data_IF_619222632933
#
_entry.id   IF_619222632933
#
_cell.length_a   1.000
_cell.length_b   1.000
_cell.length_c   1.000
_cell.angle_alpha   90.00
_cell.angle_beta   90.00
_cell.angle_gamma   90.00
#
_symmetry.space_group_name_H-M   'P 1'
#
loop_
_entity.id
_entity.type
_entity.pdbx_description
1 polymer ?
#
# COMPACT_ATOMS: atom_id res chain seq x y z
N UNK A 1 22.70 -2.67 -7.23
CA UNK A 1 22.25 -1.91 -8.54
C UNK A 1 21.17 -1.93 -7.75
N UNK A 2 20.12 -0.57 -8.64
CA UNK A 2 18.71 0.04 -8.11
C UNK A 2 17.86 -0.98 -8.91
N UNK A 3 16.64 -1.05 -8.52
CA UNK A 3 15.90 -1.80 -9.48
C UNK A 3 15.02 -0.55 -9.93
N UNK A 4 14.55 -1.22 -11.02
CA UNK A 4 13.67 0.03 -12.28
C UNK A 4 12.56 0.55 -11.14
N UNK A 5 11.83 -0.24 -10.65
CA UNK A 5 10.76 -0.27 -9.91
C UNK A 5 11.41 0.81 -8.85
N UNK A 6 11.86 1.25 -8.16
CA UNK A 6 12.49 1.57 -6.97
C UNK A 6 12.91 3.07 -7.46
N UNK A 7 13.61 2.93 -8.50
CA UNK A 7 14.25 3.86 -9.90
C UNK A 7 12.53 5.17 -9.97
N UNK A 8 11.50 4.41 -10.73
CA UNK A 8 10.54 5.03 -11.09
C UNK A 8 10.36 5.40 -9.57
N UNK A 9 9.74 4.90 -8.38
CA UNK A 9 9.05 5.08 -6.82
C UNK A 9 9.75 6.84 -6.88
N UNK A 10 11.37 6.91 -7.40
CA UNK A 10 12.10 8.13 -6.62
C UNK A 10 12.17 9.22 -7.53
N UNK A 11 12.15 8.69 -9.25
CA UNK A 11 11.53 9.45 -10.04
C UNK A 11 10.46 10.35 -9.81
N UNK A 12 8.88 9.72 -9.82
CA UNK A 12 7.46 10.04 -9.41
C UNK A 12 7.76 10.96 -8.02
N UNK A 13 8.06 10.26 -7.04
CA UNK A 13 7.99 10.97 -5.64
C UNK A 13 8.87 12.12 -5.35
N UNK A 14 9.82 12.37 -6.23
CA UNK A 14 10.90 13.35 -5.66
C UNK A 14 11.07 14.44 -7.26
N UNK A 15 11.37 13.91 -7.85
CA UNK A 15 12.37 14.12 -9.24
C UNK A 15 10.72 15.15 -10.31
N UNK A 16 10.28 14.13 -10.25
CA UNK A 16 8.77 14.45 -11.46
C UNK A 16 8.33 16.34 -10.28
N UNK A 17 8.16 16.00 -9.02
CA UNK A 17 7.34 17.28 -7.89
C UNK A 17 8.67 18.43 -8.03
N UNK A 18 9.78 18.16 -8.03
CA UNK A 18 10.95 18.88 -8.16
C UNK A 18 11.10 19.93 -9.42
N UNK A 19 11.01 19.13 -10.58
CA UNK A 19 11.03 19.82 -12.03
C UNK A 19 9.70 20.49 -12.48
N UNK A 20 8.76 19.91 -11.65
CA UNK A 20 7.04 20.90 -12.01
C UNK A 20 7.02 21.67 -11.29
N UNK A 21 7.68 22.39 -9.70
CA UNK A 21 7.95 22.96 -9.38
C UNK A 21 9.15 24.52 -9.87
N UNK A 22 9.63 24.40 -11.15
CA UNK A 22 10.41 24.67 -11.58
C UNK A 22 9.63 26.17 -12.74
N UNK A 23 10.16 27.52 -11.93
CA UNK A 23 9.12 28.59 -13.17
C UNK A 23 9.41 28.21 -14.38
N UNK A 24 8.41 28.59 -15.16
CA UNK A 24 8.53 28.19 -17.10
C UNK A 24 8.60 26.83 -17.35
N UNK A 25 8.31 25.64 -16.51
CA UNK A 25 7.98 24.45 -16.73
C UNK A 25 6.74 24.51 -16.82
N UNK A 26 5.97 23.99 -18.06
CA UNK A 26 4.26 23.44 -18.20
C UNK A 26 3.96 22.16 -18.15
N UNK A 27 4.72 21.04 -17.80
CA UNK A 27 4.40 20.07 -18.33
C UNK A 27 5.89 18.99 -17.73
N UNK A 28 5.80 17.99 -17.15
CA UNK A 28 6.76 17.23 -16.95
C UNK A 28 6.27 15.63 -17.16
N UNK A 29 7.34 14.75 -18.03
CA UNK A 29 6.29 13.45 -18.44
C UNK A 29 7.86 12.29 -18.31
N UNK A 30 7.56 11.32 -17.35
CA UNK A 30 7.87 10.10 -16.57
C UNK A 30 8.08 9.00 -18.45
N UNK A 31 8.74 8.40 -18.66
CA UNK A 31 8.79 7.31 -19.47
C UNK A 31 9.45 6.38 -19.19
N UNK A 32 9.50 4.93 -19.52
CA UNK A 32 10.25 3.62 -19.32
C UNK A 32 9.82 3.57 -18.05
N UNK A 33 9.10 4.41 -17.00
CA UNK A 33 8.24 3.66 -15.73
C UNK A 33 7.91 2.31 -15.41
N UNK A 34 7.98 1.43 -14.00
CA UNK A 34 7.75 0.65 -13.90
C UNK A 34 7.29 0.53 -12.46
N UNK A 35 5.79 0.00 -12.65
CA UNK A 35 5.16 -0.15 -10.81
C UNK A 35 5.66 -0.72 -10.11
N UNK A 36 5.66 -0.41 -9.04
CA UNK A 36 6.17 -1.07 -7.73
C UNK A 36 4.89 -2.20 -7.41
N UNK A 37 5.00 -3.27 -7.65
CA UNK A 37 3.74 -3.91 -7.31
C UNK A 37 4.11 -5.07 -6.02
N UNK A 38 3.24 -5.30 -5.56
CA UNK A 38 3.56 -6.58 -4.63
C UNK A 38 2.94 -7.82 -5.33
N UNK A 39 3.71 -8.60 -5.68
CA UNK A 39 2.93 -10.04 -6.16
C UNK A 39 2.91 -10.96 -5.21
N UNK A 40 1.56 -11.51 -4.89
CA UNK A 40 1.26 -12.50 -3.98
C UNK A 40 1.03 -13.95 -4.72
N UNK A 41 1.63 -14.77 -4.86
CA UNK A 41 1.86 -15.97 -5.01
C UNK A 41 1.05 -17.34 -4.12
N UNK A 42 0.56 -17.60 -4.78
CA UNK A 42 -0.62 -18.78 -3.62
C UNK A 42 -0.70 -19.92 -4.16
N UNK A 43 -0.80 -21.19 -2.93
CA UNK A 43 -0.88 -22.49 -3.34
C UNK A 43 -2.18 -22.74 -3.34
N UNK A 44 -2.78 -22.98 -4.39
CA UNK A 44 -4.41 -23.12 -4.30
C UNK A 44 -5.24 -24.54 -3.69
N UNK A 45 -4.02 -25.40 -3.86
CA UNK A 45 -4.70 -26.73 -3.58
C UNK A 45 -4.46 -26.81 -1.81
N UNK A 46 -3.14 -25.67 -0.79
CA UNK A 46 -3.39 -25.76 0.29
C UNK A 46 -4.38 -24.97 0.49
N UNK A 47 -5.47 -23.59 -0.18
CA UNK A 47 -6.07 -22.95 -0.31
C UNK A 47 -7.37 -23.55 -0.29
N UNK A 48 -7.62 -24.57 -0.78
CA UNK A 48 -8.78 -25.25 -0.94
C UNK A 48 -9.03 -26.25 0.06
N UNK A 49 -7.56 -27.04 0.93
CA UNK A 49 -7.71 -27.55 1.44
C UNK A 49 -8.25 -27.42 3.17
N UNK A 50 -8.07 -25.91 3.26
CA UNK A 50 -8.64 -25.10 4.22
C UNK A 50 -9.80 -24.41 3.80
N UNK A 51 -10.84 -25.35 3.10
CA UNK A 51 -11.82 -24.61 2.62
C UNK A 51 -12.18 -23.42 1.69
N UNK A 52 -11.25 -22.84 1.43
CA UNK A 52 -11.14 -21.47 0.85
C UNK A 52 -11.02 -21.32 -0.39
N UNK A 53 -11.50 -20.25 -1.18
CA UNK A 53 -11.31 -20.10 -2.49
C UNK A 53 -10.32 -18.35 -2.81
N UNK A 54 -10.03 -18.50 -4.14
CA UNK A 54 -9.33 -17.37 -4.77
C UNK A 54 -10.06 -16.05 -4.29
N UNK A 55 -11.43 -16.29 -4.50
CA UNK A 55 -11.96 -14.54 -4.06
C UNK A 55 -12.29 -14.69 -2.23
N UNK A 56 -12.22 -15.19 -1.49
CA UNK A 56 -11.99 -15.67 -0.18
C UNK A 56 -10.62 -14.78 -0.16
N UNK A 57 -9.62 -15.33 -0.53
CA UNK A 57 -8.17 -14.62 -0.59
C UNK A 57 -7.73 -12.97 -1.10
N UNK A 58 -8.96 -12.78 -1.97
CA UNK A 58 -9.14 -11.73 -2.79
C UNK A 58 -9.94 -10.46 -1.79
N UNK A 59 -11.08 -10.68 -0.86
CA UNK A 59 -11.79 -10.29 0.12
C UNK A 59 -10.82 -10.11 1.38
N UNK A 60 -10.23 -10.99 1.75
CA UNK A 60 -9.10 -10.53 2.69
C UNK A 60 -8.15 -9.46 2.47
N UNK A 61 -7.60 -9.86 0.97
CA UNK A 61 -6.63 -8.26 1.13
C UNK A 61 -7.54 -7.47 0.69
N UNK A 62 -8.42 -7.24 0.43
CA UNK A 62 -9.19 -6.12 -0.31
C UNK A 62 -9.36 -5.28 1.15
N UNK A 63 -9.41 -5.81 2.81
CA UNK A 63 -9.78 -5.27 4.16
C UNK A 63 -8.53 -4.85 4.17
N UNK A 64 -7.25 -4.97 3.82
CA UNK A 64 -6.07 -4.24 4.29
C UNK A 64 -6.14 -2.96 3.52
N UNK A 65 -6.74 -2.47 2.85
CA UNK A 65 -5.94 -1.63 2.06
C UNK A 65 -7.19 -0.22 2.72
N UNK A 66 -7.33 -0.44 3.78
CA UNK A 66 -8.66 0.07 5.25
C UNK A 66 -7.29 0.88 6.04
N UNK A 67 -7.02 2.27 5.67
CA UNK A 67 -6.81 3.30 7.11
C UNK A 67 -7.54 3.46 7.95
N UNK A 68 -8.32 2.75 8.90
CA UNK A 68 -9.47 3.48 9.62
C UNK A 68 -8.70 4.12 10.76
N UNK A 69 -9.46 5.35 10.80
CA UNK A 69 -9.02 6.12 12.14
C UNK A 69 -9.57 5.41 13.30
N UNK A 70 -8.72 5.39 14.21
CA UNK A 70 -9.64 5.06 15.63
C UNK A 70 -9.92 5.80 16.50
N UNK A 71 -10.44 7.34 15.93
CA UNK A 71 -11.58 7.86 16.63
C UNK A 71 -10.42 9.11 17.77
N UNK A 72 -11.23 10.08 18.09
CA UNK A 72 -10.58 11.01 19.42
C UNK A 72 -11.06 10.59 20.49
N UNK A 73 -10.15 10.63 21.50
CA UNK A 73 -10.09 10.96 22.88
C UNK A 73 -10.53 12.37 23.32
N UNK A 74 -12.01 12.49 23.86
CA UNK A 74 -11.70 14.00 24.70
C UNK A 74 -11.80 14.45 26.00
N UNK A 75 -10.91 14.41 26.45
CA UNK A 75 -10.98 15.00 28.22
C UNK A 75 -11.45 16.43 28.10
N UNK A 76 -11.96 16.64 29.22
CA UNK A 76 -12.54 17.60 29.81
C UNK A 76 -11.68 19.22 29.02
N UNK A 77 -9.91 18.93 28.78
CA UNK A 77 -9.23 20.16 28.37
C UNK A 77 -8.93 20.19 26.99
N UNK A 78 -8.83 18.65 26.49
CA UNK A 78 -8.08 18.11 25.68
C UNK A 78 -8.70 16.86 24.62
N UNK A 79 -8.59 17.55 22.73
CA UNK A 79 -8.92 16.56 21.81
C UNK A 79 -7.81 15.94 21.57
N UNK A 80 -7.87 14.31 21.96
CA UNK A 80 -6.33 13.76 21.40
C UNK A 80 -7.14 12.89 20.03
N UNK A 81 -6.52 12.91 18.77
CA UNK A 81 -6.81 12.13 18.21
C UNK A 81 -6.30 11.13 17.83
N UNK A 82 -6.86 9.70 17.96
CA UNK A 82 -6.06 8.66 18.21
C UNK A 82 -6.19 7.66 16.81
N UNK A 83 -4.93 7.71 15.89
CA UNK A 83 -4.91 6.99 14.55
C UNK A 83 -4.19 5.84 14.82
N UNK A 84 -4.54 4.43 14.59
CA UNK A 84 -4.26 3.13 13.72
C UNK A 84 -3.71 3.15 12.73
N UNK A 85 -2.53 3.35 12.38
CA UNK A 85 -1.88 2.69 11.37
C UNK A 85 -2.20 1.39 11.27
N UNK A 86 -2.47 1.41 10.10
CA UNK A 86 -2.79 -0.59 9.74
C UNK A 86 -2.12 -0.69 8.34
N UNK A 87 -0.96 0.20 7.89
CA UNK A 87 -0.82 0.15 6.66
C UNK A 87 0.01 -1.09 6.36
N UNK A 88 -0.27 -2.00 5.25
CA UNK A 88 0.79 -3.27 5.20
C UNK A 88 1.37 -2.62 3.94
N UNK A 89 2.91 -3.01 4.11
CA UNK A 89 3.98 -1.92 3.23
C UNK A 89 4.61 -3.00 2.87
N UNK A 90 5.28 -3.73 3.46
CA UNK A 90 6.20 -5.12 3.06
C UNK A 90 5.66 -6.64 2.86
N UNK A 91 6.11 -7.04 2.41
CA UNK A 91 6.16 -8.73 2.03
C UNK A 91 5.37 -9.28 3.02
N UNK A 92 6.26 -9.35 4.11
CA UNK A 92 5.88 -10.29 5.93
C UNK A 92 4.71 -9.63 6.05
N UNK A 93 4.23 -8.26 5.96
CA UNK A 93 2.94 -7.84 6.94
C UNK A 93 1.40 -8.44 5.85
N UNK A 94 2.25 -8.51 4.24
CA UNK A 94 0.97 -9.97 3.41
C UNK A 94 0.86 -10.91 3.95
N UNK A 95 1.91 -11.49 4.28
CA UNK A 95 2.07 -13.31 4.80
C UNK A 95 1.37 -13.40 6.06
N UNK A 96 1.29 -11.60 7.35
CA UNK A 96 0.94 -11.93 8.46
C UNK A 96 -1.15 -12.06 8.03
N UNK A 97 -1.34 -11.74 6.77
CA UNK A 97 -2.96 -11.45 6.84
C UNK A 97 -3.66 -12.43 6.88
N UNK A 98 -4.61 -12.61 7.72
CA UNK A 98 -5.95 -13.46 7.95
C UNK A 98 -6.79 -14.12 7.31
N UNK A 99 -6.60 -14.84 6.46
CA UNK A 99 -7.90 -15.33 5.43
C UNK A 99 -9.18 -15.90 6.46
N UNK A 100 -10.11 -15.53 6.50
CA UNK A 100 -11.50 -15.83 7.19
C UNK A 100 -11.48 -14.75 7.97
N UNK A 101 -12.78 -14.63 8.89
CA UNK A 101 -13.65 -14.83 10.23
C UNK A 101 -14.55 -15.16 10.45
#
# INVERSE_FOLDING_TARGET
TMSVQDMTVIVQDQIEDELAAVPGVADVQVSGDRDKIFRIDVDQNKLASHGFTGADLRTALASVAFDSPAGSITTTNQDLIVRTTADVTTPEEFENITVGG
#
